data_IF_003132937679
#
_entry.id   IF_003132937679
#
_cell.length_a   1.000
_cell.length_b   1.000
_cell.length_c   1.000
_cell.angle_alpha   90.00
_cell.angle_beta   90.00
_cell.angle_gamma   90.00
#
_symmetry.space_group_name_H-M   'P 1'
#
loop_
_entity.id
_entity.type
_entity.pdbx_description
1 polymer ?
#
# COMPACT_ATOMS: atom_id res chain seq x y z
N UNK A 1 -12.86 -6.03 11.92
CA UNK A 1 -13.01 -5.71 10.41
C UNK A 1 -11.90 -6.68 9.85
N UNK A 2 -11.00 -6.85 10.92
CA UNK A 2 -10.00 -7.83 10.72
C UNK A 2 -8.48 -7.34 9.60
N UNK A 3 -8.48 -6.32 9.22
CA UNK A 3 -7.73 -5.65 7.90
C UNK A 3 -6.38 -5.33 8.55
N UNK A 4 -6.89 -4.63 10.13
CA UNK A 4 -5.50 -4.41 10.92
C UNK A 4 -5.57 -5.06 12.12
N UNK A 5 -4.61 -5.47 12.79
CA UNK A 5 -3.89 -5.95 14.11
C UNK A 5 -3.37 -4.84 14.63
N UNK A 6 -3.54 -5.22 16.08
CA UNK A 6 -3.17 -3.85 16.98
C UNK A 6 -1.66 -4.58 16.60
N UNK A 7 -0.65 -3.74 17.95
CA UNK A 7 0.53 -4.06 18.71
C UNK A 7 0.44 -5.46 19.48
N UNK A 8 -0.58 -5.21 20.25
CA UNK A 8 -1.02 -6.60 21.39
C UNK A 8 -3.00 -6.59 21.05
N UNK A 9 -3.06 -7.81 21.92
CA UNK A 9 -4.44 -7.74 21.63
C UNK A 9 -5.45 -6.47 22.00
N UNK A 10 -4.77 -5.50 23.07
CA UNK A 10 -5.58 -4.07 23.32
C UNK A 10 -5.13 -3.06 22.54
N UNK A 11 -3.82 -2.94 21.69
CA UNK A 11 -3.31 -1.62 21.39
C UNK A 11 -3.38 -1.62 20.61
N UNK A 12 -3.53 -0.79 19.62
CA UNK A 12 -3.91 -0.74 17.66
C UNK A 12 -2.57 0.53 17.48
N UNK A 13 -2.19 1.23 18.91
CA UNK A 13 -0.62 1.75 18.48
C UNK A 13 -0.57 2.90 17.06
N UNK A 14 -1.32 3.74 17.21
CA UNK A 14 -1.85 4.43 15.88
C UNK A 14 -0.96 5.41 15.22
N UNK A 15 -0.01 5.88 15.81
CA UNK A 15 1.46 6.53 15.61
C UNK A 15 2.27 5.32 15.21
N UNK A 16 2.41 4.64 15.24
CA UNK A 16 3.13 4.14 14.93
C UNK A 16 3.20 3.74 13.09
N UNK A 17 4.49 4.08 12.30
CA UNK A 17 4.39 3.30 11.14
C UNK A 17 4.22 1.69 10.73
N UNK A 18 3.49 1.65 9.38
CA UNK A 18 2.97 0.08 8.83
C UNK A 18 4.13 -0.30 8.13
N UNK A 19 4.55 -1.01 7.88
CA UNK A 19 5.67 -2.44 7.33
C UNK A 19 5.09 -2.45 5.52
N UNK A 20 6.06 -2.20 5.10
CA UNK A 20 5.99 -2.78 3.47
C UNK A 20 4.87 -4.31 3.54
N UNK A 21 5.77 -5.21 4.30
CA UNK A 21 4.83 -6.57 4.46
C UNK A 21 3.36 -6.55 4.95
N UNK A 22 3.50 -5.50 5.62
CA UNK A 22 1.84 -5.87 6.42
C UNK A 22 0.86 -5.10 5.72
N UNK A 23 1.49 -4.07 4.67
CA UNK A 23 0.17 -3.60 3.71
C UNK A 23 0.15 -4.94 2.89
N UNK A 24 0.72 -5.98 2.62
CA UNK A 24 0.29 -7.10 1.29
C UNK A 24 0.10 -8.50 2.37
N UNK A 25 0.52 -8.17 3.29
CA UNK A 25 -0.64 -8.94 4.15
C UNK A 25 -2.14 -8.65 4.14
N UNK A 26 -2.06 -7.68 4.78
CA UNK A 26 -3.48 -6.87 5.04
C UNK A 26 -4.18 -7.26 3.66
N UNK A 27 -3.81 -7.03 1.99
CA UNK A 27 -4.27 -6.88 0.83
C UNK A 27 -4.33 -8.46 0.64
N UNK A 28 -3.64 -9.51 0.99
CA UNK A 28 -3.87 -10.94 0.98
C UNK A 28 -4.96 -11.64 1.66
N UNK A 29 -5.00 -11.23 3.01
CA UNK A 29 -6.11 -11.54 4.21
C UNK A 29 -7.24 -11.12 3.40
N UNK A 30 -7.70 -10.06 2.64
CA UNK A 30 -9.12 -9.67 2.04
C UNK A 30 -9.12 -10.42 0.87
N UNK A 31 -8.13 -11.14 0.13
CA UNK A 31 -8.27 -11.73 -0.71
C UNK A 31 -8.82 -13.72 -0.06
N UNK A 32 -8.97 -13.64 0.93
CA UNK A 32 -8.96 -15.06 1.72
C UNK A 32 -7.77 -15.82 1.54
N UNK A 33 -6.74 -15.42 1.70
CA UNK A 33 -5.18 -15.89 1.46
C UNK A 33 -4.98 -17.03 0.50
N UNK A 34 -5.43 -16.77 -0.68
CA UNK A 34 -5.58 -18.08 -1.75
C UNK A 34 -4.05 -18.74 -1.65
N UNK A 35 -4.07 -19.94 -2.48
CA UNK A 35 -3.11 -20.73 -2.53
C UNK A 35 -1.82 -19.80 -3.20
N UNK A 36 -0.84 -20.00 -2.91
CA UNK A 36 1.27 -19.65 -3.16
C UNK A 36 1.35 -20.49 -3.69
N UNK A 37 1.91 -20.57 -5.28
CA UNK A 37 2.92 -21.75 -5.54
C UNK A 37 4.21 -21.05 -5.39
N UNK A 38 5.44 -21.93 -5.11
CA UNK A 38 6.44 -21.46 -5.58
C UNK A 38 7.11 -20.17 -4.04
N UNK A 39 8.65 -20.45 -3.90
CA UNK A 39 9.02 -19.28 -3.53
C UNK A 39 9.05 -18.00 -4.00
N UNK A 40 9.60 -16.54 -3.59
CA UNK A 40 9.59 -15.24 -3.99
C UNK A 40 10.84 -15.62 -4.47
N UNK A 41 11.08 -14.36 -5.80
CA UNK A 41 12.49 -14.12 -5.58
C UNK A 41 13.27 -13.08 -5.08
N UNK A 42 12.47 -12.41 -4.11
CA UNK A 42 13.29 -11.75 -2.63
C UNK A 42 14.02 -12.64 -1.99
N UNK A 43 15.33 -12.19 -1.91
CA UNK A 43 16.53 -12.41 -0.64
C UNK A 43 15.79 -12.48 0.27
N UNK A 44 15.53 -11.53 0.60
CA UNK A 44 14.88 -10.81 2.04
C UNK A 44 13.67 -11.19 2.75
N UNK A 45 13.24 -11.84 2.06
CA UNK A 45 11.46 -12.73 2.47
C UNK A 45 11.91 -14.01 2.68
N UNK A 46 12.28 -14.28 4.08
CA UNK A 46 12.50 -15.80 4.83
C UNK A 46 10.97 -16.31 4.45
N UNK A 47 10.87 -17.52 4.02
CA UNK A 47 9.65 -18.50 4.09
C UNK A 47 9.32 -18.78 5.37
N UNK A 48 9.67 -18.21 7.04
CA UNK A 48 8.97 -18.28 8.02
C UNK A 48 8.28 -17.32 8.25
N UNK A 49 8.35 -16.69 7.61
CA UNK A 49 8.32 -14.88 8.08
C UNK A 49 6.29 -15.17 8.26
N UNK A 50 5.88 -14.54 8.12
CA UNK A 50 4.29 -14.22 8.31
C UNK A 50 4.02 -13.46 7.18
N UNK A 51 4.36 -12.46 6.44
CA UNK A 51 4.19 -11.76 5.32
C UNK A 51 4.98 -12.45 4.14
N UNK A 52 5.23 -13.78 4.08
CA UNK A 52 6.51 -14.64 2.80
C UNK A 52 5.41 -15.08 1.85
N UNK A 53 4.20 -15.61 2.08
CA UNK A 53 3.08 -15.87 0.86
C UNK A 53 2.46 -14.55 0.52
N UNK A 54 2.14 -13.64 1.26
CA UNK A 54 1.84 -12.44 0.70
C UNK A 54 2.57 -12.14 -0.10
N UNK A 55 3.30 -11.57 0.28
CA UNK A 55 4.88 -11.28 -0.46
C UNK A 55 4.76 -12.05 -2.19
N UNK A 56 4.57 -12.98 -1.84
CA UNK A 56 4.76 -14.07 -2.95
C UNK A 56 3.66 -13.90 -3.94
N UNK A 57 2.47 -13.89 -3.26
CA UNK A 57 1.19 -13.84 -4.17
C UNK A 57 0.68 -12.53 -4.36
N UNK A 58 1.30 -11.52 -3.80
CA UNK A 58 1.30 -9.93 -4.65
C UNK A 58 2.23 -9.68 -5.94
N UNK A 59 3.40 -10.27 -6.02
CA UNK A 59 4.54 -10.57 -6.76
C UNK A 59 4.21 -10.86 -7.86
N UNK A 60 3.20 -12.27 -7.38
CA UNK A 60 2.49 -13.00 -8.51
C UNK A 60 1.74 -12.31 -9.66
N UNK A 61 0.98 -11.18 -8.97
CA UNK A 61 0.10 -10.77 -9.63
C UNK A 61 0.38 -9.46 -10.11
N UNK A 62 1.21 -8.78 -10.03
CA UNK A 62 1.62 -7.62 -10.22
C UNK A 62 1.60 -6.76 -9.56
N UNK A 63 1.08 -6.82 -7.83
CA UNK A 63 0.40 -5.96 -7.02
C UNK A 63 1.85 -5.15 -6.56
N UNK A 64 3.00 -5.88 -6.29
CA UNK A 64 3.75 -5.35 -5.55
C UNK A 64 5.56 -5.88 -6.94
N UNK A 65 6.13 -4.66 -6.57
CA UNK A 65 7.70 -4.97 -6.86
C UNK A 65 8.70 -5.00 -6.02
N UNK A 66 9.62 -5.40 -5.95
CA UNK A 66 10.86 -5.07 -5.11
C UNK A 66 11.16 -3.55 -5.36
N UNK A 67 12.17 -3.21 -3.98
CA UNK A 67 12.82 -1.92 -3.98
C UNK A 67 13.94 -2.24 -4.57
N UNK A 68 14.58 -3.07 -4.79
CA UNK A 68 15.47 -3.74 -6.14
C UNK A 68 14.74 -5.02 -7.20
N UNK A 69 15.32 -5.81 -7.98
CA UNK A 69 15.33 -6.98 -8.54
C UNK A 69 15.41 -8.12 -7.72
N UNK A 70 15.97 -7.91 -6.51
CA UNK A 70 15.90 -9.12 -5.25
C UNK A 70 15.39 -8.99 -4.33
N UNK A 71 15.40 -7.77 -3.33
CA UNK A 71 14.96 -7.45 -1.89
C UNK A 71 13.68 -6.65 -2.35
N UNK A 72 12.74 -6.80 -1.07
CA UNK A 72 11.37 -6.11 -1.18
C UNK A 72 11.30 -5.33 0.39
N UNK A 73 12.28 -5.25 1.03
CA UNK A 73 12.39 -4.48 2.31
C UNK A 73 11.03 -4.76 3.18
N UNK A 74 10.71 -6.13 3.67
CA UNK A 74 9.35 -5.99 4.00
C UNK A 74 9.12 -5.26 5.46
N UNK A 75 10.09 -4.76 6.14
CA UNK A 75 10.08 -4.65 7.52
C UNK A 75 10.47 -2.79 7.79
N UNK A 76 10.64 -2.60 6.31
CA UNK A 76 11.12 -1.07 6.08
C UNK A 76 9.12 -0.17 6.10
N UNK A 77 9.03 0.67 6.74
CA UNK A 77 8.15 1.49 6.80
C UNK A 77 7.42 2.10 5.33
N UNK A 78 5.93 2.07 5.71
CA UNK A 78 6.06 2.28 3.81
C UNK A 78 5.78 3.49 3.84
N UNK A 79 5.67 4.18 2.43
CA UNK A 79 5.47 5.60 1.81
C UNK A 79 4.20 5.91 2.00
N UNK A 80 3.74 7.05 1.95
CA UNK A 80 2.53 7.59 1.39
C UNK A 80 2.54 6.98 -0.32
N UNK A 81 3.48 7.56 -1.13
CA UNK A 81 3.29 6.86 -2.95
C UNK A 81 3.76 5.44 -2.83
N UNK A 82 4.41 4.98 -1.67
CA UNK A 82 4.14 3.44 -2.17
C UNK A 82 3.01 2.91 -1.84
N UNK A 83 2.18 3.45 -1.05
CA UNK A 83 0.93 3.08 -0.40
C UNK A 83 -0.06 2.96 -1.76
N UNK A 84 0.14 4.67 -2.13
CA UNK A 84 -0.74 4.40 -3.64
C UNK A 84 -0.50 3.95 -4.61
N UNK A 85 0.79 3.67 -4.62
CA UNK A 85 1.36 2.64 -6.21
C UNK A 85 0.86 0.85 -5.56
N UNK A 86 0.66 0.43 -4.47
CA UNK A 86 -0.02 -0.55 -4.26
C UNK A 86 -1.12 -1.10 -4.44
N UNK A 87 -1.81 0.01 -3.67
CA UNK A 87 -3.61 0.06 -4.16
C UNK A 87 -3.90 0.50 -5.28
N UNK A 88 -3.40 0.91 -6.28
CA UNK A 88 -3.74 1.28 -7.35
C UNK A 88 -3.58 0.07 -8.23
N UNK A 89 -2.10 -1.04 -8.29
CA UNK A 89 -2.05 -2.15 -8.82
C UNK A 89 -3.12 -2.92 -8.37
N UNK A 90 -2.94 -3.19 -7.03
CA UNK A 90 -3.96 -3.73 -5.98
C UNK A 90 -5.89 -3.61 -6.99
N UNK A 91 -5.92 -2.65 -7.09
CA UNK A 91 -7.70 -1.95 -7.72
C UNK A 91 -7.37 -2.53 -9.07
N UNK A 92 -6.12 -2.31 -9.99
CA UNK A 92 -6.30 -3.03 -11.74
C UNK A 92 -6.53 -4.59 -11.41
N UNK A 93 -5.66 -5.26 -10.11
CA UNK A 93 -5.89 -6.42 -10.39
C UNK A 93 -7.37 -7.17 -9.89
N UNK A 94 -8.12 -6.32 -9.73
CA UNK A 94 -9.37 -6.81 -8.88
C UNK A 94 -10.61 -6.38 -10.17
N UNK A 95 -10.13 -5.38 -11.38
CA UNK A 95 -10.88 -5.01 -12.09
C UNK A 95 -11.70 -3.72 -11.86
N UNK A 96 -11.42 -2.99 -10.48
CA UNK A 96 -12.02 -1.81 -10.24
C UNK A 96 -11.47 -0.65 -11.04
N UNK A 97 -12.59 0.57 -10.57
CA UNK A 97 -12.45 1.15 -11.56
C UNK A 97 -11.23 2.55 -11.32
N UNK A 98 -10.28 2.64 -12.07
CA UNK A 98 -8.84 3.58 -11.61
C UNK A 98 -9.04 4.87 -12.73
N UNK A 99 -10.55 5.56 -13.13
CA UNK A 99 -9.98 5.84 -14.05
C UNK A 99 -10.11 7.81 -13.25
N UNK A 100 -10.44 7.60 -11.78
CA UNK A 100 -9.49 8.97 -11.50
C UNK A 100 -8.32 9.67 -11.03
N UNK A 101 -8.85 10.69 -11.34
CA UNK A 101 -7.18 11.14 -11.69
C UNK A 101 -6.80 13.04 -11.11
N UNK A 102 -6.46 13.00 -10.53
CA UNK A 102 -6.43 14.31 -9.86
C UNK A 102 -5.28 15.23 -10.76
N UNK A 103 -5.44 16.64 -10.50
CA UNK A 103 -4.02 17.31 -10.72
C UNK A 103 -3.24 17.46 -9.66
N UNK A 104 -2.59 17.45 -9.80
CA UNK A 104 -1.29 17.42 -8.39
C UNK A 104 -0.82 18.46 -8.31
N UNK A 105 -1.03 19.45 -8.80
CA UNK A 105 -0.03 21.08 -9.14
C UNK A 105 -0.30 21.62 -8.45
N UNK A 106 -1.44 21.77 -7.48
CA UNK A 106 -1.77 22.51 -6.58
C UNK A 106 -0.92 22.17 -5.45
N UNK A 107 -0.36 21.04 -5.76
CA UNK A 107 0.95 20.87 -4.36
C UNK A 107 2.67 21.20 -4.48
N UNK A 108 3.09 21.96 -3.36
CA UNK A 108 3.79 22.48 -3.98
C UNK A 108 4.76 21.31 -4.15
N UNK A 109 4.99 20.14 -3.43
CA UNK A 109 5.84 19.11 -3.22
C UNK A 109 5.41 17.99 -4.76
N UNK A 110 4.72 18.11 -5.25
CA UNK A 110 3.84 17.45 -6.20
C UNK A 110 5.57 16.34 -7.25
N UNK A 111 6.09 17.32 -7.53
CA UNK A 111 7.37 16.36 -8.69
C UNK A 111 8.35 16.06 -7.38
N UNK A 112 8.27 15.64 -6.22
CA UNK A 112 8.94 14.82 -5.37
C UNK A 112 8.13 13.34 -5.61
N UNK A 113 7.21 12.99 -5.98
CA UNK A 113 6.60 11.90 -6.19
C UNK A 113 7.50 11.13 -7.23
N UNK A 114 7.43 10.17 -6.80
CA UNK A 114 8.53 8.72 -7.92
C UNK A 114 7.81 9.02 -9.05
N UNK A 115 8.48 8.48 -9.86
CA UNK A 115 7.90 8.34 -11.33
C UNK A 115 7.15 6.91 -11.66
N UNK A 116 7.63 5.74 -10.70
CA UNK A 116 6.52 5.09 -10.84
C UNK A 116 5.68 5.13 -9.95
N UNK A 117 5.03 6.21 -9.34
CA UNK A 117 4.11 6.71 -8.54
C UNK A 117 3.06 7.63 -8.60
N UNK A 118 3.40 8.37 -10.17
CA UNK A 118 2.76 9.36 -10.42
C UNK A 118 1.67 9.45 -10.37
N UNK A 119 1.51 8.22 -11.53
CA UNK A 119 -0.42 8.07 -11.94
C UNK A 119 -1.09 7.44 -10.94
N UNK A 120 -1.07 6.32 -9.77
CA UNK A 120 -1.06 6.13 -8.73
C UNK A 120 -1.57 7.35 -7.81
N UNK A 121 -0.42 8.12 -7.51
CA UNK A 121 -0.55 9.30 -6.56
C UNK A 121 -2.24 10.81 -7.03
N UNK A 122 -1.75 10.44 -8.27
CA UNK A 122 -3.07 11.21 -8.74
C UNK A 122 -4.30 10.09 -8.42
N UNK A 123 -4.50 9.24 -9.11
CA UNK A 123 -5.52 8.26 -8.79
C UNK A 123 -5.79 8.15 -7.31
N UNK A 124 -4.89 8.51 -6.11
CA UNK A 124 -5.40 7.96 -4.91
C UNK A 124 -6.00 9.46 -4.45
N UNK A 125 -5.47 10.81 -4.97
CA UNK A 125 -5.85 11.57 -4.41
C UNK A 125 -7.21 12.35 -5.35
N UNK A 126 -7.51 12.43 -6.37
CA UNK A 126 -8.69 12.30 -7.20
C UNK A 126 -9.96 11.46 -6.74
N UNK A 127 -9.87 10.37 -6.32
CA UNK A 127 -10.66 9.04 -5.29
C UNK A 127 -10.74 9.43 -4.37
N UNK A 128 -9.90 10.32 -4.05
CA UNK A 128 -9.67 10.44 -1.89
C UNK A 128 -9.53 9.67 -1.16
N UNK A 129 -8.39 8.75 -1.79
CA UNK A 129 -8.25 7.84 -0.59
C UNK A 129 -6.51 8.57 0.70
N UNK A 130 -5.83 9.73 -0.74
CA UNK A 130 -4.88 9.87 -0.20
C UNK A 130 -4.84 11.68 -0.32
N UNK A 131 -5.07 12.36 1.08
CA UNK A 131 -5.22 13.57 0.44
C UNK A 131 -4.03 14.60 1.37
N UNK A 132 -3.62 15.45 0.86
CA UNK A 132 -1.96 16.04 1.31
C UNK A 132 -2.42 15.97 2.93
N UNK A 133 -1.52 16.26 3.41
CA UNK A 133 -0.98 16.46 4.83
C UNK A 133 -0.88 17.84 5.31
N UNK A 134 -1.10 18.63 4.17
CA UNK A 134 -1.47 19.99 4.22
C UNK A 134 -2.10 20.36 3.26
N UNK A 135 -2.87 21.82 2.51
CA UNK A 135 -3.65 22.17 1.38
C UNK A 135 -2.57 22.31 0.87
N UNK A 136 -1.24 22.51 0.59
CA UNK A 136 -0.21 22.35 -0.74
C UNK A 136 0.86 21.80 -0.37
N UNK A 137 0.53 20.36 0.56
CA UNK A 137 1.95 19.22 0.60
C UNK A 137 0.79 18.11 0.46
N UNK A 138 1.86 16.91 -0.24
CA UNK A 138 1.64 15.57 -0.51
C UNK A 138 2.40 14.52 0.74
N UNK A 139 3.25 14.92 1.20
CA UNK A 139 4.88 14.36 1.82
C UNK A 139 4.40 13.05 0.79
N UNK A 140 4.86 12.74 -0.04
CA UNK A 140 4.68 11.34 -0.82
C UNK A 140 5.82 10.37 -0.25
N UNK A 141 7.25 10.85 0.23
CA UNK A 141 8.00 10.10 0.87
C UNK A 141 7.69 10.13 2.32
N UNK A 142 6.21 10.86 2.65
CA UNK A 142 6.58 10.57 4.41
C UNK A 142 5.90 8.99 4.43
N UNK A 143 6.49 8.44 5.71
CA UNK A 143 5.91 7.57 6.13
C UNK A 143 4.29 7.23 6.68
N UNK A 144 3.59 6.47 6.09
CA UNK A 144 2.10 6.35 6.28
C UNK A 144 2.08 5.57 7.84
N UNK A 145 1.60 6.27 8.80
CA UNK A 145 0.79 5.51 10.19
C UNK A 145 -0.13 4.81 10.23
N UNK A 146 -0.46 4.02 11.34
CA UNK A 146 -1.07 2.68 11.22
C UNK A 146 -2.67 3.79 11.50
N UNK A 147 -2.63 4.73 11.67
CA UNK A 147 -3.80 5.31 11.55
C UNK A 147 -4.58 6.03 10.10
N UNK A 148 -3.34 6.45 9.38
CA UNK A 148 -3.12 7.02 8.20
C UNK A 148 -4.02 5.44 7.10
N UNK A 149 -2.92 4.45 7.52
CA UNK A 149 -3.61 3.18 6.50
C UNK A 149 -4.68 2.87 6.90
N UNK A 150 -5.00 2.91 8.22
CA UNK A 150 -6.52 2.53 8.49
C UNK A 150 -7.59 3.06 7.72
N UNK A 151 -7.22 4.84 7.77
CA UNK A 151 -8.08 5.19 7.40
C UNK A 151 -8.59 5.55 5.55
N UNK A 152 -7.21 4.85 4.45
CA UNK A 152 -6.90 4.78 3.22
C UNK A 152 -7.45 3.56 2.85
N UNK A 153 -7.55 2.57 3.73
CA UNK A 153 -8.07 1.35 3.44
C UNK A 153 -9.70 1.36 3.73
N UNK A 154 -10.20 1.76 4.62
CA UNK A 154 -10.87 2.35 5.26
C UNK A 154 -12.10 3.37 3.49
N UNK A 155 -11.18 4.07 3.33
CA UNK A 155 -12.08 5.03 2.29
C UNK A 155 -11.70 4.30 0.54
N UNK A 156 -10.92 2.81 0.46
CA UNK A 156 -10.70 2.35 -0.63
C UNK A 156 -12.02 1.28 -0.18
N UNK A 157 -12.14 0.48 0.60
CA UNK A 157 -13.35 -0.22 0.51
C UNK A 157 -14.37 0.16 0.08
N UNK A 158 -14.95 1.89 0.87
CA UNK A 158 -16.44 2.45 0.68
C UNK A 158 -16.70 2.97 -0.75
N UNK A 159 -15.26 3.81 -1.29
CA UNK A 159 -15.04 4.20 -2.51
C UNK A 159 -14.86 3.58 -4.09
N UNK A 160 -14.08 2.66 -3.53
CA UNK A 160 -13.54 1.78 -4.91
C UNK A 160 -13.54 -0.20 -4.72
N UNK A 161 -13.44 -0.33 -3.58
CA UNK A 161 -14.22 -1.49 -3.35
C UNK A 161 -15.34 -2.25 -3.64
N UNK A 162 -16.69 -1.82 -4.44
CA UNK A 162 -17.80 -2.18 -4.30
C UNK A 162 -18.33 -3.27 -5.29
#
# INVERSE_FOLDING_TARGET
NGMMSGTSETIFSPDLTTTRGMIVTILYRMENEPAVTGATAFTDVAADQYYANAVAWAAQNGIVSGTTATTFAPNNAITREQMAAILYRYAQFKGYDVSAKADLSVYTDAASVGAYATDAMAWANGAGLITGTSATTLTPAGNATRAQVATILMRFCENIAK
#
